data_IF_048832330964
#
_entry.id   IF_048832330964
#
_cell.length_a   1.000
_cell.length_b   1.000
_cell.length_c   1.000
_cell.angle_alpha   90.00
_cell.angle_beta   90.00
_cell.angle_gamma   90.00
#
_symmetry.space_group_name_H-M   'P 1'
#
loop_
_entity.id
_entity.type
_entity.pdbx_description
1 polymer ?
#
# COMPACT_ATOMS: atom_id res chain seq x y z
N UNK A 1 -2.53 -2.99 -16.86
CA UNK A 1 -2.31 -4.94 -16.58
C UNK A 1 -3.43 -5.57 -17.32
N UNK A 2 -3.46 -6.33 -18.29
CA UNK A 2 -4.89 -7.55 -18.49
C UNK A 2 -4.95 -8.43 -18.02
N UNK A 3 -5.61 -8.82 -16.61
CA UNK A 3 -6.03 -9.96 -15.69
C UNK A 3 -6.71 -11.36 -16.15
N UNK A 4 -7.28 -10.45 -17.51
CA UNK A 4 -7.40 -12.15 -18.76
C UNK A 4 -6.58 -12.50 -19.21
N UNK A 5 -4.87 -11.99 -19.09
CA UNK A 5 -3.64 -12.49 -19.74
C UNK A 5 -3.39 -13.61 -18.46
N UNK A 6 -2.88 -12.95 -17.68
CA UNK A 6 -2.65 -13.51 -16.01
C UNK A 6 -3.34 -13.87 -14.53
N UNK A 7 -4.04 -14.90 -15.15
CA UNK A 7 -4.78 -15.25 -14.17
C UNK A 7 -4.09 -15.51 -12.65
N UNK A 8 -3.22 -16.39 -12.68
CA UNK A 8 -2.36 -16.07 -11.58
C UNK A 8 -1.73 -14.58 -10.89
N UNK A 9 -1.54 -13.97 -12.00
CA UNK A 9 -1.50 -12.44 -11.31
C UNK A 9 -2.69 -11.59 -10.73
N UNK A 10 -3.71 -12.55 -11.34
CA UNK A 10 -5.06 -11.52 -10.62
C UNK A 10 -5.85 -12.14 -9.54
N UNK A 11 -4.82 -13.65 -9.35
CA UNK A 11 -5.16 -14.50 -8.16
C UNK A 11 -4.30 -14.34 -7.04
N UNK A 12 -2.81 -14.29 -7.33
CA UNK A 12 -1.87 -13.41 -6.18
C UNK A 12 -2.47 -11.71 -5.83
N UNK A 13 -2.85 -10.58 -6.52
CA UNK A 13 -3.30 -9.58 -6.39
C UNK A 13 -4.66 -9.55 -5.12
N UNK A 14 -5.52 -10.03 -5.77
CA UNK A 14 -6.40 -10.41 -4.85
C UNK A 14 -6.58 -11.17 -3.90
N UNK A 15 -5.29 -12.18 -3.43
CA UNK A 15 -5.02 -12.64 -2.44
C UNK A 15 -4.16 -11.45 -1.35
N UNK A 16 -3.29 -10.63 -1.95
CA UNK A 16 -2.74 -9.51 -1.30
C UNK A 16 -3.91 -8.42 -0.93
N UNK A 17 -5.09 -8.11 -1.75
CA UNK A 17 -5.52 -7.48 -1.29
C UNK A 17 -6.51 -7.83 -0.04
N UNK A 18 -7.33 -8.89 0.02
CA UNK A 18 -7.74 -9.56 1.26
C UNK A 18 -6.95 -9.59 2.47
N UNK A 19 -5.25 -10.09 2.55
CA UNK A 19 -4.58 -10.07 3.72
C UNK A 19 -4.70 -8.65 3.90
N UNK A 20 -4.26 -7.31 3.45
CA UNK A 20 -4.60 -6.10 3.20
C UNK A 20 -5.94 -5.58 4.09
N UNK A 21 -7.04 -5.91 4.23
CA UNK A 21 -8.25 -5.88 4.71
C UNK A 21 -8.43 -6.60 5.63
N UNK A 22 -7.74 -7.58 6.16
CA UNK A 22 -7.87 -8.66 7.33
C UNK A 22 -6.69 -7.57 8.19
N UNK A 23 -5.70 -7.39 7.94
CA UNK A 23 -4.88 -6.36 9.02
C UNK A 23 -5.15 -5.01 9.05
N UNK A 24 -6.34 -4.35 8.36
CA UNK A 24 -6.74 -3.22 8.54
C UNK A 24 -8.22 -3.53 9.64
N UNK A 25 -8.50 -4.33 9.51
CA UNK A 25 -9.36 -4.88 10.38
C UNK A 25 -8.81 -5.49 11.52
N UNK A 26 -8.00 -6.07 11.56
CA UNK A 26 -7.04 -5.99 13.03
C UNK A 26 -6.49 -5.09 13.81
N UNK A 27 -6.02 -4.22 13.04
CA UNK A 27 -5.53 -2.66 13.72
C UNK A 27 -7.04 -2.13 14.06
N UNK A 28 -7.64 -1.77 13.40
CA UNK A 28 -9.21 -1.35 14.06
C UNK A 28 -9.80 -1.93 15.43
N UNK A 29 -10.02 -3.70 15.29
CA UNK A 29 -10.19 -4.12 16.46
C UNK A 29 -9.44 -3.79 17.48
N UNK A 30 -7.86 -3.46 17.55
CA UNK A 30 -6.86 -3.43 18.45
C UNK A 30 -7.10 -1.84 18.87
N UNK A 31 -8.05 -0.98 18.23
CA UNK A 31 -8.07 0.46 18.76
C UNK A 31 -6.67 1.08 17.79
N UNK A 32 -5.95 0.79 17.10
CA UNK A 32 -4.48 1.38 16.37
C UNK A 32 -5.13 2.09 15.48
N UNK A 33 -6.17 2.31 14.78
CA UNK A 33 -6.85 2.62 13.83
C UNK A 33 -7.86 2.94 14.21
N UNK A 34 -8.85 4.18 13.65
CA UNK A 34 -10.27 4.45 13.76
C UNK A 34 -10.66 3.53 12.95
N UNK A 35 -12.39 3.00 14.31
CA UNK A 35 -13.27 2.34 13.46
C UNK A 35 -14.07 2.60 12.52
N UNK A 36 -14.20 1.58 11.68
CA UNK A 36 -15.47 2.12 10.30
C UNK A 36 -14.79 2.13 9.45
N UNK A 37 -14.95 1.97 7.97
CA UNK A 37 -14.99 1.97 6.78
C UNK A 37 -13.62 1.21 6.43
N UNK A 38 -13.55 0.30 6.48
CA UNK A 38 -12.41 -0.78 6.58
C UNK A 38 -12.08 -1.15 5.24
N UNK A 39 -13.08 -1.12 4.36
CA UNK A 39 -12.42 -1.17 2.84
C UNK A 39 -12.40 0.11 2.06
N UNK A 40 -12.44 1.07 2.96
CA UNK A 40 -12.07 2.28 2.49
C UNK A 40 -10.58 2.82 2.90
N UNK A 41 -10.09 2.42 4.11
CA UNK A 41 -8.90 2.65 4.58
C UNK A 41 -8.26 1.35 4.37
N UNK A 42 -8.18 0.48 3.84
CA UNK A 42 -7.58 -0.87 2.71
C UNK A 42 -7.43 -0.09 1.34
N UNK A 43 -8.74 0.13 0.89
CA UNK A 43 -8.23 1.31 -0.53
C UNK A 43 -7.02 2.58 -0.69
N UNK A 44 -7.84 2.98 0.16
CA UNK A 44 -6.49 4.34 0.59
C UNK A 44 -4.74 3.26 1.11
N UNK A 45 -4.82 2.53 1.21
CA UNK A 45 -3.35 1.62 2.21
C UNK A 45 -2.78 1.24 1.19
N UNK A 46 -4.01 0.41 -0.36
CA UNK A 46 -3.19 -0.24 -1.14
C UNK A 46 -3.13 0.36 -2.82
N UNK A 47 -3.94 1.90 -2.69
CA UNK A 47 -3.63 3.05 -3.76
C UNK A 47 -2.21 3.84 -3.08
N UNK A 48 -1.51 3.57 -1.80
CA UNK A 48 -0.71 4.00 -1.81
C UNK A 48 0.73 3.35 -2.08
N UNK A 49 0.67 2.11 -1.79
CA UNK A 49 1.89 1.05 -2.37
C UNK A 49 1.66 0.91 -4.02
N UNK A 50 0.68 0.98 -4.36
CA UNK A 50 0.51 1.21 -5.78
C UNK A 50 1.04 2.29 -6.42
N UNK A 51 0.45 3.51 -6.37
CA UNK A 51 1.35 4.85 -6.24
C UNK A 51 2.47 5.24 -6.57
N UNK A 52 3.64 4.62 -4.91
CA UNK A 52 4.92 4.39 -4.79
C UNK A 52 5.50 3.39 -5.70
N UNK A 53 5.00 2.58 -6.30
CA UNK A 53 5.55 1.51 -6.55
C UNK A 53 5.49 2.11 -8.28
N UNK A 54 4.54 2.59 -8.89
CA UNK A 54 4.52 3.01 -10.18
C UNK A 54 5.48 4.27 -10.69
N UNK A 55 5.48 5.23 -9.18
CA UNK A 55 6.41 6.58 -9.10
C UNK A 55 8.06 5.90 -9.24
N UNK A 56 7.99 4.74 -8.69
CA UNK A 56 9.84 4.28 -8.59
C UNK A 56 10.09 3.39 -10.04
N UNK A 57 9.00 2.91 -10.55
CA UNK A 57 8.97 1.74 -12.00
C UNK A 57 9.14 2.52 -12.96
N UNK A 58 8.92 4.52 -13.10
CA UNK A 58 8.51 5.35 -13.96
C UNK A 58 9.91 6.60 -13.53
N UNK A 59 10.60 5.80 -13.12
CA UNK A 59 11.74 6.75 -12.55
C UNK A 59 11.36 7.95 -11.72
N UNK A 60 9.87 8.33 -11.24
CA UNK A 60 9.41 9.55 -10.78
C UNK A 60 9.88 9.90 -9.28
N UNK A 61 10.38 8.80 -8.63
CA UNK A 61 10.27 8.78 -7.60
C UNK A 61 11.76 9.71 -6.84
N UNK A 62 11.87 11.38 -6.52
CA UNK A 62 12.29 11.92 -6.17
C UNK A 62 14.16 11.46 -5.34
N UNK A 63 13.95 10.60 -5.33
CA UNK A 63 15.49 10.02 -4.76
C UNK A 63 16.29 9.50 -6.19
N UNK A 64 17.63 9.67 -5.76
CA UNK A 64 18.53 8.99 -6.68
C UNK A 64 18.28 7.42 -6.88
N UNK A 65 18.25 6.93 -8.15
CA UNK A 65 18.29 5.42 -8.30
C UNK A 65 19.02 4.74 -7.56
N UNK A 66 20.40 5.33 -7.21
CA UNK A 66 22.22 4.71 -6.72
C UNK A 66 21.97 4.88 -5.26
N UNK A 67 20.74 5.87 -4.16
CA UNK A 67 20.64 6.05 -3.29
C UNK A 67 19.17 4.84 -2.16
N UNK A 68 20.08 3.72 -2.17
CA UNK A 68 18.73 2.85 -1.56
C UNK A 68 18.26 3.15 -0.03
N UNK A 69 19.19 3.98 0.31
CA UNK A 69 19.03 4.40 1.94
C UNK A 69 17.90 5.20 1.89
N UNK A 70 18.34 6.48 0.69
CA UNK A 70 17.16 7.75 0.77
C UNK A 70 15.85 7.21 0.18
N UNK A 71 15.97 5.97 -0.59
CA UNK A 71 14.51 5.20 -1.11
C UNK A 71 13.63 4.87 0.21
N UNK A 72 14.53 3.89 0.92
CA UNK A 72 14.39 3.28 2.05
C UNK A 72 13.45 4.34 3.50
N UNK A 73 14.34 5.30 3.52
CA UNK A 73 13.56 6.65 4.20
C UNK A 73 12.43 7.00 3.86
N UNK A 74 12.55 7.19 2.50
CA UNK A 74 10.89 7.91 2.09
C UNK A 74 9.69 6.91 1.69
N UNK A 75 9.91 5.70 1.52
CA UNK A 75 9.13 4.47 1.69
C UNK A 75 8.64 4.40 2.86
N UNK A 76 9.04 4.55 3.75
CA UNK A 76 8.96 4.67 5.53
C UNK A 76 8.07 5.68 5.62
N UNK A 77 8.22 7.07 5.63
CA UNK A 77 7.72 8.27 5.74
C UNK A 77 6.40 8.28 5.40
N UNK A 78 6.23 7.38 3.74
CA UNK A 78 5.12 7.57 3.18
C UNK A 78 4.23 6.65 3.91
N UNK A 79 4.61 5.26 4.52
CA UNK A 79 3.78 4.61 5.36
C UNK A 79 3.25 5.00 6.46
N UNK A 80 4.18 6.01 7.38
CA UNK A 80 3.79 6.48 8.40
C UNK A 80 3.25 7.70 8.37
N UNK A 81 2.60 8.33 6.65
CA UNK A 81 1.73 9.19 6.88
C UNK A 81 0.29 8.97 6.42
N UNK A 82 0.47 7.49 5.81
CA UNK A 82 -0.85 6.77 5.45
C UNK A 82 -1.27 6.17 6.97
N UNK A 83 -0.50 5.67 8.10
CA UNK A 83 -1.40 5.16 9.45
C UNK A 83 -1.60 6.32 10.36
N UNK A 84 -1.25 7.56 10.00
CA UNK A 84 -1.68 8.64 10.31
C UNK A 84 -2.64 9.36 9.64
N UNK A 85 -2.82 9.27 8.84
CA UNK A 85 -4.16 9.82 7.68
C UNK A 85 -5.52 8.54 7.92
N UNK A 86 -5.16 7.43 8.14
CA UNK A 86 -5.79 6.28 8.81
C UNK A 86 -6.68 6.37 10.21
N UNK A 87 -5.41 6.94 11.31
CA UNK A 87 -6.21 6.78 12.54
C UNK A 87 -7.64 8.57 12.60
#
# INVERSE_FOLDING_TARGET
MNFKEYPDLAAASRRSYRELLLSVRLCQKSELIQNGHAKQKTLAAWSIVHGLSMLLLDGQFPAPESDAIAMEKMVKDVIVNLYYGLK
#
